data_IF_649228566892
#
_entry.id   IF_649228566892
#
_cell.length_a   1.000
_cell.length_b   1.000
_cell.length_c   1.000
_cell.angle_alpha   90.00
_cell.angle_beta   90.00
_cell.angle_gamma   90.00
#
_symmetry.space_group_name_H-M   'P 1'
#
loop_
_entity.id
_entity.type
_entity.pdbx_description
1 polymer ?
#
# COMPACT_ATOMS: atom_id res chain seq x y z
N UNK A 1 30.15 13.09 4.97
CA UNK A 1 29.23 12.29 4.33
C UNK A 1 28.58 13.32 3.02
N UNK A 2 28.57 13.40 1.84
CA UNK A 2 27.90 14.58 1.30
C UNK A 2 26.33 14.11 0.49
N UNK A 3 25.02 14.92 0.74
CA UNK A 3 24.35 14.31 0.17
C UNK A 3 24.28 14.83 -1.36
N UNK A 4 24.27 13.84 -2.30
CA UNK A 4 24.14 14.01 -4.13
C UNK A 4 22.79 15.19 -4.22
N UNK A 5 22.91 16.03 -4.81
CA UNK A 5 22.23 17.32 -5.04
C UNK A 5 21.40 16.87 -6.59
N UNK A 6 20.71 17.06 -7.36
CA UNK A 6 20.35 17.11 -8.78
C UNK A 6 19.43 18.33 -8.51
N UNK A 7 19.62 18.96 -9.89
CA UNK A 7 19.31 20.22 -10.57
C UNK A 7 19.23 20.44 -10.88
N UNK A 8 17.58 21.17 -11.05
CA UNK A 8 16.87 21.34 -12.26
C UNK A 8 17.78 22.16 -13.58
N UNK A 9 17.00 22.04 -14.76
CA UNK A 9 17.65 22.89 -16.24
C UNK A 9 18.41 24.42 -15.76
N UNK A 10 17.62 25.23 -14.80
CA UNK A 10 17.56 26.40 -14.61
C UNK A 10 18.97 26.16 -13.64
N UNK A 11 19.46 25.37 -13.32
CA UNK A 11 20.71 25.33 -11.99
C UNK A 11 20.60 25.06 -10.72
N UNK A 12 18.77 25.15 -10.53
CA UNK A 12 18.64 25.17 -9.01
C UNK A 12 18.73 24.40 -8.28
N UNK A 13 18.56 23.59 -7.16
CA UNK A 13 18.57 22.47 -6.34
C UNK A 13 17.59 22.15 -6.08
N UNK A 14 16.90 20.73 -6.75
CA UNK A 14 15.43 20.63 -7.01
C UNK A 14 15.74 19.46 -6.40
N UNK A 15 16.19 18.39 -6.61
CA UNK A 15 16.54 17.16 -5.65
C UNK A 15 17.41 16.67 -5.17
N UNK A 16 17.30 16.04 -3.81
CA UNK A 16 18.22 14.91 -3.04
C UNK A 16 18.22 13.68 -2.88
N UNK A 17 19.45 13.03 -3.22
CA UNK A 17 19.29 11.48 -2.59
C UNK A 17 19.84 10.88 -1.87
N UNK A 18 18.79 10.61 -1.05
CA UNK A 18 18.82 9.99 0.51
C UNK A 18 19.28 8.67 0.66
N UNK A 19 20.23 7.98 1.64
CA UNK A 19 20.21 6.81 1.60
C UNK A 19 19.05 6.09 2.64
N UNK A 20 18.40 5.22 2.06
CA UNK A 20 17.11 4.66 2.39
C UNK A 20 16.60 4.75 4.07
N UNK A 21 17.85 4.17 4.88
CA UNK A 21 17.56 4.01 6.20
C UNK A 21 17.29 6.11 6.64
N UNK A 22 17.89 6.95 6.21
CA UNK A 22 17.70 7.87 6.35
C UNK A 22 16.09 8.29 5.88
N UNK A 23 16.01 8.09 4.53
CA UNK A 23 14.80 8.19 4.21
C UNK A 23 13.24 7.53 4.69
N UNK A 24 13.70 6.32 5.31
CA UNK A 24 12.72 5.55 6.12
C UNK A 24 12.47 6.84 7.37
N UNK A 25 13.62 7.13 8.22
CA UNK A 25 13.44 7.95 9.75
C UNK A 25 12.51 9.09 9.50
N UNK A 26 12.38 9.88 7.87
CA UNK A 26 12.10 11.21 7.63
C UNK A 26 10.64 10.99 7.05
N UNK A 27 10.42 10.00 6.27
CA UNK A 27 9.10 9.41 5.34
C UNK A 27 7.75 10.62 6.01
N UNK A 28 7.71 9.91 7.28
CA UNK A 28 6.39 10.48 7.50
C UNK A 28 5.83 11.98 7.45
N UNK A 29 7.29 13.00 7.91
CA UNK A 29 7.59 13.97 8.06
C UNK A 29 7.40 14.87 6.36
N UNK A 30 8.10 14.16 5.71
CA UNK A 30 8.26 14.54 4.00
C UNK A 30 6.52 13.94 3.03
N UNK A 31 6.02 13.50 4.14
CA UNK A 31 5.00 12.60 3.20
C UNK A 31 3.73 14.08 3.71
N UNK A 32 3.88 14.22 5.01
CA UNK A 32 3.32 15.39 5.92
C UNK A 32 3.52 16.84 4.69
N UNK A 33 4.87 17.19 4.29
CA UNK A 33 5.07 18.26 4.06
C UNK A 33 4.99 18.43 2.10
N UNK A 34 5.12 17.27 2.05
CA UNK A 34 4.46 16.94 0.51
C UNK A 34 2.91 17.11 0.66
N UNK A 35 1.83 16.54 1.19
CA UNK A 35 0.39 16.89 1.54
C UNK A 35 0.25 18.26 1.71
N UNK A 36 1.13 19.32 2.26
CA UNK A 36 0.66 20.51 2.61
C UNK A 36 0.93 21.16 1.87
N UNK A 37 2.08 21.08 0.54
CA UNK A 37 2.73 21.86 -0.51
C UNK A 37 1.73 21.43 -2.11
N UNK A 38 1.33 20.69 -1.81
CA UNK A 38 0.12 20.01 -2.97
C UNK A 38 -1.08 19.69 -2.74
N UNK A 39 -0.98 20.14 -1.75
CA UNK A 39 -2.69 20.00 -0.99
C UNK A 39 -3.95 21.13 -1.83
N UNK A 40 -3.84 21.53 -2.96
CA UNK A 40 -4.06 22.13 -3.98
C UNK A 40 -4.06 21.61 -5.45
N UNK A 41 -5.37 21.04 -5.74
CA UNK A 41 -5.66 20.07 -7.18
C UNK A 41 -4.82 19.03 -7.79
N UNK A 42 -2.98 18.89 -7.30
CA UNK A 42 -2.38 18.52 -8.11
C UNK A 42 -1.76 16.89 -7.63
N UNK A 43 -2.10 16.74 -6.24
CA UNK A 43 -1.55 15.69 -5.53
C UNK A 43 -2.84 14.89 -5.10
N UNK A 44 -3.08 13.78 -5.95
CA UNK A 44 -3.85 12.78 -5.88
C UNK A 44 -3.07 11.59 -5.32
N UNK A 45 -3.92 11.72 -3.69
CA UNK A 45 -3.22 10.61 -3.11
C UNK A 45 -3.65 9.50 -3.34
N UNK A 46 -2.38 8.53 -3.56
CA UNK A 46 -2.32 6.80 -4.04
C UNK A 46 -3.35 6.05 -2.74
N UNK A 47 -4.49 6.17 -3.19
CA UNK A 47 -5.66 5.02 -3.00
C UNK A 47 -6.16 3.76 -3.63
N UNK A 48 -5.61 2.89 -2.39
CA UNK A 48 -5.69 1.26 -2.66
C UNK A 48 -7.00 1.24 -3.23
N UNK A 49 -8.37 1.68 -3.01
CA UNK A 49 -9.45 1.51 -3.58
C UNK A 49 -9.43 2.07 -5.30
N UNK A 50 -8.68 2.82 -5.70
CA UNK A 50 -9.17 3.05 -7.04
C UNK A 50 -8.50 2.37 -8.06
N UNK A 51 -7.42 1.16 -7.24
CA UNK A 51 -7.07 0.12 -8.04
C UNK A 51 -7.43 -1.09 -8.21
N UNK A 52 -7.90 -1.42 -7.09
CA UNK A 52 -8.38 -2.78 -6.23
C UNK A 52 -10.05 -2.96 -5.91
N UNK A 53 -10.55 -3.29 -6.61
CA UNK A 53 -12.33 -3.30 -6.64
C UNK A 53 -12.51 -4.77 -5.79
N UNK A 54 -11.59 -5.58 -5.62
CA UNK A 54 -11.75 -6.67 -5.10
C UNK A 54 -11.66 -6.54 -3.41
N UNK A 55 -12.74 -6.62 -2.42
CA UNK A 55 -12.78 -5.92 -1.01
C UNK A 55 -11.58 -7.10 -0.20
N UNK A 56 -11.38 -8.52 -1.00
CA UNK A 56 -10.49 -9.44 -0.21
C UNK A 56 -9.02 -9.02 -0.30
N UNK A 57 -9.01 -8.57 -1.56
CA UNK A 57 -7.63 -8.16 -2.12
C UNK A 57 -6.97 -6.88 -1.16
N UNK A 58 -8.50 -5.76 -1.05
CA UNK A 58 -7.92 -4.79 -0.93
C UNK A 58 -7.91 -4.88 1.20
N UNK A 59 -7.96 -6.07 1.89
CA UNK A 59 -8.29 -6.12 3.19
C UNK A 59 -7.08 -6.85 3.64
N UNK A 60 -6.91 -7.82 2.25
CA UNK A 60 -5.73 -8.50 2.75
C UNK A 60 -4.17 -7.47 2.09
N UNK A 61 -4.09 -6.53 1.68
CA UNK A 61 -3.03 -5.52 1.13
C UNK A 61 -2.79 -4.74 2.06
N UNK A 62 -4.19 -4.24 3.01
CA UNK A 62 -4.00 -3.31 3.74
C UNK A 62 -3.60 -3.56 5.13
N UNK A 63 -3.42 -5.53 5.02
CA UNK A 63 -2.82 -6.24 6.46
C UNK A 63 -1.44 -6.48 5.91
N UNK A 64 -1.18 -6.89 4.86
CA UNK A 64 0.05 -6.52 4.64
C UNK A 64 1.02 -8.24 4.55
N UNK A 65 -0.19 -8.77 4.06
CA UNK A 65 -0.33 -10.27 3.98
C UNK A 65 0.03 -10.85 2.80
N UNK A 66 0.15 -12.22 2.56
CA UNK A 66 0.40 -12.33 1.16
C UNK A 66 -0.80 -13.25 1.07
N UNK A 67 -1.14 -13.84 -0.38
CA UNK A 67 -2.22 -14.60 -0.72
C UNK A 67 -1.71 -16.35 -0.46
N UNK A 68 -0.80 -16.49 -0.01
CA UNK A 68 -0.22 -18.06 0.66
C UNK A 68 -0.82 -17.94 2.12
N UNK A 69 -0.57 -17.08 2.39
CA UNK A 69 -0.88 -16.52 3.86
C UNK A 69 -1.94 -16.50 4.41
N UNK A 70 -2.99 -15.68 3.88
CA UNK A 70 -4.19 -16.12 3.80
C UNK A 70 -4.86 -17.07 3.62
N UNK A 71 -4.18 -18.17 2.63
CA UNK A 71 -4.83 -19.19 2.25
C UNK A 71 -4.37 -20.05 3.09
N UNK A 72 -3.27 -20.18 4.19
CA UNK A 72 -2.88 -21.24 5.06
C UNK A 72 -3.87 -21.02 6.60
N UNK A 73 -4.14 -19.42 6.95
CA UNK A 73 -5.28 -19.03 8.28
C UNK A 73 -6.56 -19.33 7.30
N UNK A 74 -6.92 -19.34 5.96
CA UNK A 74 -8.14 -20.15 6.09
C UNK A 74 -8.17 -21.60 5.55
N UNK A 75 -7.42 -22.34 5.43
CA UNK A 75 -7.58 -23.58 5.86
C UNK A 75 -8.30 -23.91 4.18
N UNK A 76 -7.41 -23.15 3.12
CA UNK A 76 -7.75 -23.15 2.02
C UNK A 76 -6.77 -23.46 0.66
N UNK A 77 -6.65 -23.95 -0.18
CA UNK A 77 -5.38 -23.82 -1.30
C UNK A 77 -5.45 -22.32 -2.09
N UNK A 78 -3.99 -22.04 -1.89
CA UNK A 78 -3.68 -20.48 -2.68
C UNK A 78 -4.09 -20.22 -3.67
N UNK A 79 -4.43 -21.44 -4.77
CA UNK A 79 -5.47 -21.03 -5.86
C UNK A 79 -6.77 -20.21 -5.49
N UNK A 80 -7.70 -20.80 -4.54
CA UNK A 80 -9.16 -20.10 -4.62
C UNK A 80 -8.75 -19.12 -3.94
N UNK A 81 -7.77 -18.29 -3.43
CA UNK A 81 -7.71 -17.22 -2.85
C UNK A 81 -7.35 -16.08 -3.99
N UNK A 82 -6.56 -16.82 -5.23
CA UNK A 82 -6.24 -16.02 -6.18
C UNK A 82 -7.47 -16.03 -7.09
N UNK A 83 -8.21 -17.35 -7.03
CA UNK A 83 -9.65 -17.35 -7.51
C UNK A 83 -10.63 -16.20 -7.16
N UNK A 84 -10.72 -15.89 -5.80
CA UNK A 84 -11.33 -15.37 -4.83
C UNK A 84 -10.90 -13.56 -5.04
N UNK A 85 -10.01 -12.89 -5.10
CA UNK A 85 -9.48 -11.88 -5.13
C UNK A 85 -9.85 -11.83 -7.26
N UNK A 86 -9.56 -12.20 -8.19
CA UNK A 86 -10.10 -12.12 -9.20
C UNK A 86 -11.72 -11.89 -9.48
N UNK A 87 -12.70 -11.98 -8.62
CA UNK A 87 -13.95 -12.00 -8.72
C UNK A 87 -14.33 -11.09 -8.53
N UNK A 88 -15.12 -10.13 -9.42
CA UNK A 88 -15.36 -8.72 -9.24
C UNK A 88 -16.86 -8.66 -7.82
N UNK A 89 -17.70 -9.77 -7.50
CA UNK A 89 -18.35 -9.86 -6.42
C UNK A 89 -17.83 -11.03 -5.56
N UNK A 90 -17.99 -10.63 -4.25
CA UNK A 90 -17.51 -11.44 -3.13
C UNK A 90 -18.78 -11.27 -2.38
N UNK A 91 -19.25 -13.05 -1.79
CA UNK A 91 -20.35 -12.54 -0.49
C UNK A 91 -19.66 -12.34 0.51
N UNK A 92 -20.76 -11.50 1.40
CA UNK A 92 -20.77 -11.07 2.54
C UNK A 92 -20.26 -12.28 3.48
N UNK A 93 -20.72 -13.37 3.66
CA UNK A 93 -20.16 -14.61 4.14
C UNK A 93 -18.65 -14.92 4.00
N UNK A 94 -18.42 -14.95 2.65
CA UNK A 94 -16.78 -15.06 2.52
C UNK A 94 -16.17 -13.97 3.35
N UNK A 95 -16.41 -12.95 3.08
CA UNK A 95 -15.72 -11.67 3.46
C UNK A 95 -15.96 -11.49 4.92
N UNK A 96 -17.12 -11.49 5.76
CA UNK A 96 -16.47 -12.28 7.32
C UNK A 96 -15.35 -13.00 7.71
N UNK A 97 -15.62 -14.10 6.90
CA UNK A 97 -14.43 -15.42 7.05
C UNK A 97 -13.37 -15.17 6.83
N UNK A 98 -12.67 -14.05 5.68
CA UNK A 98 -11.79 -13.39 5.40
C UNK A 98 -11.24 -12.80 6.44
N UNK A 99 -12.18 -11.66 7.11
CA UNK A 99 -11.82 -11.09 8.00
C UNK A 99 -11.89 -11.50 9.03
N UNK A 100 -12.22 -12.18 9.86
CA UNK A 100 -11.72 -13.11 11.03
C UNK A 100 -10.85 -13.79 11.00
N UNK A 101 -9.92 -14.72 9.40
CA UNK A 101 -8.75 -15.57 9.14
C UNK A 101 -7.51 -14.25 9.20
N UNK A 102 -7.86 -13.01 8.95
CA UNK A 102 -6.86 -12.01 9.19
C UNK A 102 -6.75 -11.54 10.77
N UNK A 103 -8.21 -11.14 11.26
CA UNK A 103 -7.78 -10.96 12.88
C UNK A 103 -7.59 -11.70 13.88
N UNK A 104 -7.73 -13.08 13.29
CA UNK A 104 -7.36 -14.01 14.39
C UNK A 104 -6.24 -14.64 14.75
N UNK A 105 -4.98 -13.66 14.49
CA UNK A 105 -3.39 -13.94 14.27
C UNK A 105 -2.77 -11.89 14.53
N UNK A 106 -3.75 -11.37 16.11
CA UNK A 106 -2.65 -10.65 16.55
C UNK A 106 -1.97 -11.34 18.07
#
# INVERSE_FOLDING_TARGET
MTLQIIKSIDGKAEYVLLPFNVYNALRDEIEEALKKKYSGEDYVPFELTDYVDNPVALARINTGITQKELAKRMDVAQAYISKLEAQSKVTAKVLKKVKAAIESKK
#
